data_IF_353049592907
#
_entry.id   IF_353049592907
#
_cell.length_a   1.000
_cell.length_b   1.000
_cell.length_c   1.000
_cell.angle_alpha   90.00
_cell.angle_beta   90.00
_cell.angle_gamma   90.00
#
_symmetry.space_group_name_H-M   'P 1'
#
loop_
_entity.id
_entity.type
_entity.pdbx_description
1 polymer ?
#
# COMPACT_ATOMS: atom_id res chain seq x y z
N UNK A 1 14.72 26.11 -9.97
CA UNK A 1 14.18 25.14 -9.01
C UNK A 1 12.78 25.43 -8.79
N UNK A 2 11.95 26.36 -8.47
CA UNK A 2 10.75 26.56 -8.50
C UNK A 2 9.63 26.29 -9.96
N UNK A 3 10.33 26.31 -11.01
CA UNK A 3 9.60 26.03 -12.25
C UNK A 3 10.00 24.75 -12.74
N UNK A 4 10.80 23.97 -11.35
CA UNK A 4 11.27 22.44 -12.27
C UNK A 4 10.26 21.94 -11.18
N UNK A 5 9.67 22.22 -9.99
CA UNK A 5 8.78 22.10 -9.05
C UNK A 5 6.91 21.56 -9.82
N UNK A 6 6.88 22.76 -10.53
CA UNK A 6 5.37 22.84 -11.03
C UNK A 6 5.65 21.91 -12.39
N UNK A 7 6.79 21.46 -13.08
CA UNK A 7 6.49 21.11 -14.00
C UNK A 7 6.52 19.51 -13.78
N UNK A 8 7.30 18.84 -12.32
CA UNK A 8 6.95 17.61 -12.13
C UNK A 8 5.84 17.29 -11.13
N UNK A 9 4.85 18.58 -10.52
CA UNK A 9 3.65 18.35 -10.33
C UNK A 9 2.58 18.13 -10.92
N UNK A 10 2.81 18.20 -12.37
CA UNK A 10 2.27 18.10 -13.26
C UNK A 10 1.98 16.56 -13.62
N UNK A 11 3.03 15.92 -13.83
CA UNK A 11 3.80 14.53 -14.26
C UNK A 11 3.53 13.76 -12.82
N UNK A 12 3.20 13.89 -11.65
CA UNK A 12 3.15 12.97 -10.42
C UNK A 12 2.21 13.10 -10.04
N UNK A 13 0.76 13.85 -10.95
CA UNK A 13 -0.39 14.03 -11.18
C UNK A 13 -0.70 12.79 -11.71
N UNK A 14 -0.12 12.32 -13.04
CA UNK A 14 -0.69 11.48 -13.96
C UNK A 14 -0.20 9.72 -13.50
N UNK A 15 0.66 10.07 -12.49
CA UNK A 15 1.13 8.41 -12.04
C UNK A 15 0.02 7.52 -11.75
N UNK A 16 -0.90 7.06 -11.55
CA UNK A 16 -1.93 6.13 -11.25
C UNK A 16 -2.81 5.72 -12.18
N UNK A 17 -2.97 5.61 -13.46
CA UNK A 17 -4.33 5.66 -14.02
C UNK A 17 -3.94 5.36 -15.85
N UNK A 18 -3.10 4.28 -16.14
CA UNK A 18 -2.97 4.08 -17.24
C UNK A 18 -3.20 2.48 -17.08
N UNK A 19 -3.00 2.22 -15.85
CA UNK A 19 -3.38 0.40 -15.54
C UNK A 19 -4.70 -0.49 -16.11
N UNK A 20 -5.62 0.84 -16.12
CA UNK A 20 -7.12 0.07 -16.64
C UNK A 20 -6.85 -0.79 -18.11
N UNK A 21 -6.08 -0.25 -18.39
CA UNK A 21 -5.81 -0.52 -20.13
C UNK A 21 -5.51 -2.01 -20.32
N UNK A 22 -6.18 -2.53 -21.11
CA UNK A 22 -6.12 -4.22 -21.19
C UNK A 22 -5.55 -4.70 -22.54
N UNK A 23 -4.82 -4.42 -23.34
CA UNK A 23 -4.05 -4.71 -24.68
C UNK A 23 -4.74 -5.75 -24.94
N UNK A 24 -5.04 -7.01 -24.50
CA UNK A 24 -5.07 -7.93 -25.23
C UNK A 24 -6.32 -8.93 -24.80
N UNK A 25 -7.62 -8.29 -23.92
CA UNK A 25 -8.94 -8.89 -23.68
C UNK A 25 -9.95 -8.43 -25.32
N UNK A 26 -11.20 -9.16 -24.88
CA UNK A 26 -12.74 -9.21 -25.89
C UNK A 26 -13.63 -8.35 -25.10
N UNK A 27 -14.53 -7.90 -26.04
CA UNK A 27 -15.30 -7.46 -25.25
C UNK A 27 -15.98 -8.36 -23.98
N UNK A 28 -16.02 -9.85 -24.74
CA UNK A 28 -16.91 -11.15 -23.52
C UNK A 28 -15.68 -11.03 -22.63
N UNK A 29 -14.38 -11.55 -22.65
CA UNK A 29 -13.81 -11.36 -21.48
C UNK A 29 -13.55 -9.78 -20.55
N UNK A 30 -13.68 -8.75 -21.17
CA UNK A 30 -13.81 -7.27 -20.47
C UNK A 30 -15.28 -7.59 -19.65
N UNK A 31 -16.29 -8.29 -20.17
CA UNK A 31 -17.49 -8.41 -19.42
C UNK A 31 -17.63 -9.39 -18.18
N UNK A 32 -16.58 -10.68 -18.40
CA UNK A 32 -16.02 -11.69 -17.17
C UNK A 32 -15.92 -10.82 -15.90
N UNK A 33 -14.45 -10.22 -16.47
CA UNK A 33 -13.42 -9.59 -15.47
C UNK A 33 -14.23 -8.66 -14.76
N UNK A 34 -15.02 -7.83 -15.43
CA UNK A 34 -15.49 -7.00 -14.75
C UNK A 34 -16.83 -7.10 -13.76
N UNK A 35 -17.52 -7.90 -14.31
CA UNK A 35 -18.86 -8.83 -12.67
C UNK A 35 -18.14 -10.09 -12.09
N UNK A 36 -16.95 -10.45 -12.18
CA UNK A 36 -16.01 -11.32 -11.48
C UNK A 36 -15.23 -10.59 -10.36
N UNK A 37 -14.76 -9.40 -10.83
CA UNK A 37 -13.41 -8.88 -9.95
C UNK A 37 -13.96 -7.55 -9.52
N UNK A 38 -14.99 -6.65 -10.62
CA UNK A 38 -15.52 -5.36 -10.11
C UNK A 38 -16.43 -5.22 -9.26
N UNK A 39 -16.85 -3.41 -9.26
CA UNK A 39 -18.00 -3.43 -8.37
C UNK A 39 -18.70 -2.31 -9.45
N UNK A 40 -19.83 -1.51 -9.02
CA UNK A 40 -20.31 -0.83 -9.59
C UNK A 40 -19.49 0.50 -10.01
N UNK A 41 -19.19 0.64 -11.24
CA UNK A 41 -18.68 1.59 -11.57
C UNK A 41 -17.46 1.29 -11.94
N UNK A 42 -17.10 0.32 -11.85
CA UNK A 42 -15.44 -0.49 -12.37
C UNK A 42 -15.61 -0.17 -13.81
N UNK A 43 -14.61 -0.09 -14.07
CA UNK A 43 -14.10 0.24 -15.60
C UNK A 43 -12.73 -0.32 -16.21
N UNK A 44 -12.70 -0.66 -17.60
CA UNK A 44 -11.47 -0.59 -17.73
C UNK A 44 -11.44 -0.25 -19.23
N UNK A 45 -10.35 0.05 -20.48
CA UNK A 45 -10.25 0.33 -21.17
C UNK A 45 -9.31 -0.93 -22.06
N UNK A 46 -9.69 -1.05 -23.45
CA UNK A 46 -9.02 -2.02 -24.50
C UNK A 46 -9.04 -1.71 -25.82
N UNK A 47 -8.53 -2.18 -26.35
CA UNK A 47 -8.38 -1.76 -28.59
C UNK A 47 -9.88 -2.67 -28.35
N UNK A 48 -10.15 -2.44 -29.96
CA UNK A 48 -12.08 -2.49 -30.38
C UNK A 48 -11.55 -3.78 -31.47
N UNK A 49 -12.19 -4.61 -31.07
CA UNK A 49 -11.95 -6.18 -31.93
C UNK A 49 -13.01 -5.43 -33.52
N UNK A 50 -13.70 -4.58 -33.20
CA UNK A 50 -14.52 -4.66 -34.37
C UNK A 50 -14.50 -3.02 -35.10
N UNK A 51 -13.60 -2.63 -34.86
CA UNK A 51 -12.86 -1.44 -35.89
C UNK A 51 -11.39 -1.15 -35.17
N UNK A 52 -10.83 -1.41 -36.49
CA UNK A 52 -9.30 -1.46 -35.98
C UNK A 52 -8.27 0.00 -35.81
N UNK A 53 -7.91 -0.11 -34.56
CA UNK A 53 -6.99 1.24 -33.87
C UNK A 53 -8.00 2.27 -33.28
N UNK A 54 -9.20 1.67 -33.42
CA UNK A 54 -10.13 2.28 -32.33
C UNK A 54 -9.89 1.47 -30.79
N UNK A 55 -10.40 2.26 -30.19
CA UNK A 55 -10.44 1.76 -28.79
C UNK A 55 -11.77 1.67 -27.75
N UNK A 56 -12.50 0.89 -26.90
CA UNK A 56 -13.54 0.54 -26.17
C UNK A 56 -13.47 0.42 -24.66
N UNK A 57 -14.18 1.31 -23.80
CA UNK A 57 -14.22 1.93 -22.89
C UNK A 57 -15.18 0.83 -21.92
N UNK A 58 -15.41 -0.29 -21.18
CA UNK A 58 -15.77 -1.22 -20.70
C UNK A 58 -16.37 -0.50 -19.08
N UNK A 59 -17.25 -0.66 -18.92
CA UNK A 59 -18.27 -0.06 -17.56
C UNK A 59 -19.36 -1.29 -17.21
N UNK A 60 -18.90 -1.14 -15.86
CA UNK A 60 -19.65 -1.67 -15.24
C UNK A 60 -20.81 -1.62 -14.72
N UNK A 61 -22.34 -2.15 -14.58
CA UNK A 61 -23.13 -0.95 -14.23
C UNK A 61 -24.44 -2.27 -13.43
N UNK A 62 -24.36 -1.83 -12.07
CA UNK A 62 -24.88 -2.93 -11.54
C UNK A 62 -24.40 -4.61 -11.94
N UNK A 63 -25.39 -5.30 -12.35
CA UNK A 63 -25.10 -6.21 -12.79
C UNK A 63 -24.88 -6.55 -14.56
N UNK A 64 -24.79 -5.37 -15.11
CA UNK A 64 -24.32 -5.03 -16.82
C UNK A 64 -23.05 -4.73 -16.77
N UNK A 65 -22.96 -4.95 -18.06
CA UNK A 65 -21.27 -3.82 -18.31
C UNK A 65 -21.67 -3.06 -19.96
N UNK A 66 -21.49 -2.03 -20.14
CA UNK A 66 -21.48 -1.05 -20.89
C UNK A 66 -20.50 -0.96 -21.92
N UNK A 67 -20.88 -0.92 -23.45
CA UNK A 67 -19.00 -0.86 -23.54
C UNK A 67 -19.59 0.73 -24.37
N UNK A 68 -18.48 1.65 -25.07
CA UNK A 68 -18.11 2.49 -25.49
C UNK A 68 -17.50 2.42 -26.34
N UNK A 69 -17.43 3.00 -27.48
CA UNK A 69 -16.23 3.53 -28.28
C UNK A 69 -15.43 4.77 -28.28
N UNK A 70 -14.29 4.38 -28.48
CA UNK A 70 -13.23 5.33 -28.86
C UNK A 70 -12.71 5.59 -29.66
N UNK A 71 -12.91 6.72 -30.40
CA UNK A 71 -12.33 6.85 -31.72
C UNK A 71 -10.72 7.04 -31.44
N UNK A 72 -10.15 6.77 -32.54
CA UNK A 72 -8.67 6.92 -32.72
C UNK A 72 -8.05 7.61 -34.17
N UNK A 73 -8.31 8.79 -34.29
CA UNK A 73 -8.02 9.26 -35.78
C UNK A 73 -6.35 9.68 -35.60
N UNK A 74 -5.31 9.06 -35.09
CA UNK A 74 -4.17 9.53 -35.01
C UNK A 74 -3.92 11.37 -34.68
N UNK A 75 -4.72 11.55 -34.60
CA UNK A 75 -4.59 13.16 -34.00
C UNK A 75 -5.24 13.10 -32.80
N UNK A 76 -6.20 12.90 -32.33
CA UNK A 76 -6.60 12.58 -30.93
C UNK A 76 -7.47 11.35 -30.72
N UNK A 77 -8.15 11.36 -29.81
CA UNK A 77 -8.90 9.93 -28.78
C UNK A 77 -10.68 11.12 -28.27
N UNK A 78 -11.37 10.55 -28.78
CA UNK A 78 -12.62 10.77 -27.90
C UNK A 78 -13.80 9.30 -28.25
N UNK A 79 -14.64 10.05 -27.23
CA UNK A 79 -16.01 8.97 -26.80
C UNK A 79 -16.71 9.56 -28.34
N UNK A 80 -17.41 8.42 -29.44
CA UNK A 80 -18.50 8.73 -29.89
C UNK A 80 -18.98 10.27 -29.98
N UNK A 81 -19.11 11.41 -30.46
CA UNK A 81 -19.80 12.40 -29.79
C UNK A 81 -19.74 13.10 -29.11
N UNK A 82 -18.58 13.22 -28.13
CA UNK A 82 -17.81 13.78 -26.93
C UNK A 82 -16.99 14.57 -27.26
N UNK A 83 -15.88 15.53 -26.11
CA UNK A 83 -15.05 16.15 -26.58
C UNK A 83 -13.70 14.94 -26.65
N UNK A 84 -12.38 15.77 -27.09
CA UNK A 84 -11.70 15.36 -27.80
C UNK A 84 -9.93 15.38 -27.31
N UNK A 85 -9.28 14.43 -26.92
CA UNK A 85 -8.63 14.67 -26.21
C UNK A 85 -6.92 14.12 -27.07
N UNK A 86 -5.70 14.44 -26.12
CA UNK A 86 -4.46 14.17 -26.91
C UNK A 86 -4.06 12.59 -26.47
N UNK A 87 -4.79 11.91 -25.51
CA UNK A 87 -4.04 10.67 -25.05
C UNK A 87 -5.17 9.62 -24.34
N UNK A 88 -5.55 8.65 -24.27
CA UNK A 88 -6.41 7.89 -23.73
C UNK A 88 -6.88 8.05 -22.22
N UNK A 89 -5.49 8.32 -21.51
CA UNK A 89 -5.20 8.95 -20.04
C UNK A 89 -6.28 10.18 -19.63
N UNK A 90 -5.57 11.07 -20.45
CA UNK A 90 -6.82 12.54 -20.55
C UNK A 90 -8.07 11.98 -20.40
N UNK A 91 -8.31 11.63 -21.36
CA UNK A 91 -9.71 10.96 -21.67
C UNK A 91 -10.60 10.41 -20.78
N UNK A 92 -10.12 9.64 -19.85
CA UNK A 92 -10.18 8.61 -18.69
C UNK A 92 -10.61 9.65 -17.94
N UNK A 93 -9.18 10.32 -17.45
CA UNK A 93 -9.24 11.47 -16.18
C UNK A 93 -10.51 12.44 -16.39
N UNK A 94 -10.33 12.52 -17.29
CA UNK A 94 -11.74 13.71 -17.69
C UNK A 94 -12.95 13.22 -17.05
N UNK A 95 -13.32 12.16 -17.88
CA UNK A 95 -14.65 11.46 -17.38
C UNK A 95 -15.16 10.77 -15.90
N UNK A 96 -13.57 10.33 -15.24
CA UNK A 96 -13.69 10.06 -13.89
C UNK A 96 -14.09 11.69 -13.13
N UNK A 97 -13.31 12.73 -13.36
CA UNK A 97 -13.53 14.33 -12.61
C UNK A 97 -14.99 14.69 -12.88
N UNK A 98 -15.55 14.07 -14.59
CA UNK A 98 -16.88 15.04 -14.64
C UNK A 98 -17.76 13.71 -14.92
N UNK A 99 -18.37 13.36 -13.95
CA UNK A 99 -19.07 12.39 -13.30
C UNK A 99 -20.90 12.11 -14.32
N UNK A 100 -20.55 13.39 -14.42
CA UNK A 100 -22.23 13.77 -15.06
C UNK A 100 -22.17 13.52 -16.96
N UNK A 101 -21.34 14.01 -17.73
CA UNK A 101 -21.19 13.87 -18.76
C UNK A 101 -20.94 12.68 -19.59
N UNK A 102 -20.70 11.86 -19.00
CA UNK A 102 -21.02 10.26 -19.63
C UNK A 102 -22.02 9.74 -19.34
N UNK A 103 -23.14 9.61 -20.59
CA UNK A 103 -24.45 9.30 -20.07
C UNK A 103 -24.86 8.41 -21.29
N UNK A 104 -25.81 7.33 -21.83
CA UNK A 104 -26.41 6.26 -22.38
C UNK A 104 -27.25 6.65 -23.56
N UNK A 105 -27.77 6.46 -24.35
CA UNK A 105 -28.68 7.02 -25.21
C UNK A 105 -30.26 6.98 -24.79
N UNK A 106 -30.67 6.23 -23.69
CA UNK A 106 -31.42 6.53 -22.72
C UNK A 106 -31.57 7.92 -21.75
N UNK A 107 -30.73 8.20 -21.38
CA UNK A 107 -30.45 9.42 -20.56
C UNK A 107 -29.61 8.69 -19.40
N UNK A 108 -29.45 7.63 -19.08
CA UNK A 108 -28.63 7.11 -17.42
C UNK A 108 -27.22 7.50 -17.43
N UNK A 109 -26.75 7.89 -16.37
CA UNK A 109 -25.61 8.28 -16.22
C UNK A 109 -24.51 6.87 -16.14
N UNK A 110 -23.34 7.33 -16.64
CA UNK A 110 -22.44 5.84 -16.65
C UNK A 110 -20.98 6.64 -16.32
N UNK A 111 -20.86 6.32 -14.44
CA UNK A 111 -19.85 6.64 -13.40
C UNK A 111 -18.45 5.75 -13.68
N UNK A 112 -17.18 6.28 -14.14
CA UNK A 112 -16.23 6.02 -13.88
C UNK A 112 -15.91 6.04 -12.29
N UNK A 113 -15.58 5.16 -12.07
CA UNK A 113 -15.21 5.48 -10.29
C UNK A 113 -14.05 4.55 -9.92
N UNK A 114 -14.02 3.15 -10.41
CA UNK A 114 -12.96 2.19 -10.18
C UNK A 114 -11.83 1.47 -11.32
N UNK A 115 -11.02 1.87 -11.74
CA UNK A 115 -10.34 1.27 -12.40
C UNK A 115 -10.20 -0.11 -12.47
N UNK A 116 -10.26 -0.78 -12.86
CA UNK A 116 -10.05 -2.72 -13.15
C UNK A 116 -9.03 -2.45 -13.83
N UNK A 117 -7.56 -3.12 -12.71
CA UNK A 117 -6.26 -3.29 -13.19
C UNK A 117 -5.89 -4.66 -13.82
N UNK A 118 -4.95 -4.25 -15.06
CA UNK A 118 -4.10 -5.14 -15.91
C UNK A 118 -3.54 -6.23 -15.32
N UNK A 119 -3.33 -7.27 -15.46
CA UNK A 119 -2.31 -8.12 -15.03
C UNK A 119 -1.12 -7.82 -15.55
N UNK A 120 -0.14 -7.91 -15.01
CA UNK A 120 0.92 -7.72 -15.05
C UNK A 120 1.42 -8.59 -16.15
N UNK A 121 1.82 -8.28 -17.41
CA UNK A 121 2.33 -9.31 -18.62
C UNK A 121 3.95 -10.39 -18.01
N UNK A 122 3.94 -9.85 -16.96
CA UNK A 122 4.88 -10.94 -16.66
C UNK A 122 5.17 -10.56 -14.55
N UNK A 123 5.44 -11.61 -13.94
CA UNK A 123 5.99 -11.40 -12.56
C UNK A 123 7.31 -11.13 -12.67
N UNK A 124 8.05 -11.54 -13.54
CA UNK A 124 9.45 -11.36 -13.22
C UNK A 124 9.87 -9.64 -12.52
N UNK A 125 11.14 -9.63 -11.55
CA UNK A 125 11.43 -8.28 -10.96
C UNK A 125 11.94 -7.01 -11.29
N UNK A 126 12.48 -7.68 -12.91
CA UNK A 126 13.03 -6.50 -13.27
C UNK A 126 11.69 -5.78 -14.37
N UNK A 127 10.53 -6.38 -14.54
CA UNK A 127 9.44 -5.47 -14.78
C UNK A 127 8.87 -4.10 -13.67
N UNK A 128 8.87 -3.15 -14.08
CA UNK A 128 8.58 -2.25 -13.35
C UNK A 128 6.89 -1.31 -13.68
N UNK A 129 6.48 -2.10 -14.46
CA UNK A 129 5.00 -1.81 -14.99
C UNK A 129 4.93 -0.29 -15.36
N UNK A 130 4.29 0.78 -14.66
CA UNK A 130 4.11 2.05 -15.84
C UNK A 130 5.28 2.86 -14.70
N UNK A 131 6.22 3.22 -15.46
CA UNK A 131 7.11 3.99 -15.15
C UNK A 131 7.38 4.93 -16.39
N UNK A 132 8.09 6.02 -16.47
CA UNK A 132 8.43 7.06 -17.53
C UNK A 132 9.54 6.40 -17.86
N UNK A 133 10.47 7.12 -19.56
CA UNK A 133 11.40 6.98 -19.49
C UNK A 133 12.69 7.80 -18.67
N UNK A 134 12.12 9.01 -18.25
CA UNK A 134 13.05 9.93 -17.64
C UNK A 134 13.09 8.79 -16.22
N UNK A 135 12.27 8.78 -15.85
CA UNK A 135 12.20 7.89 -14.28
C UNK A 135 12.95 6.29 -14.34
N UNK A 136 12.93 5.53 -15.79
CA UNK A 136 14.11 4.64 -15.58
C UNK A 136 15.30 4.71 -16.16
N UNK A 137 15.68 5.86 -16.49
CA UNK A 137 17.08 6.64 -16.50
C UNK A 137 17.11 6.95 -15.14
N UNK A 138 16.68 7.50 -14.52
CA UNK A 138 17.60 8.25 -13.21
C UNK A 138 17.50 7.24 -12.16
N UNK A 139 16.15 6.09 -12.32
CA UNK A 139 16.49 4.50 -11.53
C UNK A 139 17.62 4.15 -11.59
N UNK A 140 18.27 3.70 -13.51
CA UNK A 140 19.07 3.42 -13.75
C UNK A 140 20.40 3.56 -13.36
N UNK A 141 20.83 5.19 -13.55
CA UNK A 141 21.86 6.18 -13.42
C UNK A 141 22.27 6.03 -11.65
N UNK A 142 21.10 6.02 -10.87
CA UNK A 142 21.80 6.12 -9.35
C UNK A 142 21.81 4.47 -8.48
N UNK A 143 20.88 3.57 -9.03
CA UNK A 143 21.33 2.03 -8.35
C UNK A 143 21.94 1.00 -9.60
N UNK A 144 21.65 1.18 -10.97
CA UNK A 144 21.96 0.08 -11.86
C UNK A 144 23.89 0.30 -11.79
N UNK A 145 24.19 -0.46 -12.70
CA UNK A 145 25.31 -0.59 -13.11
C UNK A 145 25.35 -0.82 -14.52
N UNK A 146 26.86 -0.86 -15.22
CA UNK A 146 26.81 -0.82 -16.73
C UNK A 146 26.44 -2.56 -17.42
N UNK A 147 25.36 -1.89 -18.17
CA UNK A 147 24.54 -3.40 -18.68
C UNK A 147 23.64 -3.47 -17.88
N UNK A 148 23.15 -2.76 -16.80
CA UNK A 148 21.20 -2.93 -15.98
C UNK A 148 20.45 -2.48 -17.07
N UNK A 149 19.47 -3.36 -16.77
CA UNK A 149 17.85 -3.17 -17.43
C UNK A 149 17.10 -3.51 -16.60
N UNK A 150 16.13 -2.58 -17.01
CA UNK A 150 14.62 -3.08 -16.75
C UNK A 150 13.50 -2.94 -18.07
N UNK A 151 12.19 -3.53 -17.85
CA UNK A 151 11.39 -2.99 -19.00
C UNK A 151 10.13 -2.39 -18.09
N UNK A 152 9.63 -1.72 -18.70
CA UNK A 152 8.30 -0.35 -18.67
C UNK A 152 7.56 -0.40 -19.36
N UNK A 153 6.20 -0.54 -19.12
CA UNK A 153 4.82 0.26 -20.09
C UNK A 153 5.67 1.41 -21.01
N UNK A 154 5.31 1.34 -22.23
CA UNK A 154 5.25 2.67 -23.25
C UNK A 154 4.22 3.44 -23.16
N UNK A 155 4.79 4.74 -22.44
CA UNK A 155 3.79 5.77 -22.12
C UNK A 155 3.49 6.26 -23.95
N UNK A 156 4.11 6.58 -24.98
CA UNK A 156 4.19 6.98 -26.55
C UNK A 156 3.28 6.19 -27.26
N UNK A 157 3.03 4.12 -26.38
CA UNK A 157 2.28 3.35 -27.42
C UNK A 157 1.76 2.69 -26.43
N UNK A 158 0.55 3.17 -26.04
CA UNK A 158 -0.26 1.91 -24.94
C UNK A 158 -0.57 0.46 -25.63
N UNK A 159 -0.30 -0.47 -25.10
CA UNK A 159 -0.40 -1.92 -25.24
C UNK A 159 1.28 -2.25 -25.43
N UNK A 160 2.24 -1.58 -25.72
CA UNK A 160 3.61 -1.51 -26.27
C UNK A 160 4.71 -1.37 -25.03
N UNK A 161 5.71 -1.76 -25.02
CA UNK A 161 6.83 -1.56 -23.59
C UNK A 161 8.21 -1.32 -24.24
N UNK A 162 8.74 -0.71 -22.79
CA UNK A 162 10.25 -0.12 -23.46
C UNK A 162 11.30 -1.40 -22.77
N UNK A 163 12.28 -1.39 -22.92
CA UNK A 163 13.60 -2.07 -22.52
C UNK A 163 14.29 -0.77 -22.64
N UNK A 164 14.54 -0.70 -21.05
CA UNK A 164 15.80 0.67 -20.58
C UNK A 164 16.80 -0.10 -19.85
N UNK A 165 17.81 0.28 -21.01
CA UNK A 165 19.47 -0.51 -20.44
C UNK A 165 20.22 0.25 -20.21
N UNK A 166 21.36 0.49 -19.11
CA UNK A 166 22.55 1.56 -19.02
C UNK A 166 23.45 0.62 -19.63
N UNK A 167 23.95 1.65 -20.49
CA UNK A 167 25.45 1.99 -20.97
C UNK A 167 26.18 3.02 -20.49
N UNK A 168 27.32 2.86 -19.77
CA UNK A 168 27.54 3.56 -19.24
C UNK A 168 27.19 4.74 -18.56
N UNK A 169 27.36 6.07 -19.24
CA UNK A 169 26.80 7.42 -19.06
C UNK A 169 25.44 7.50 -19.31
N UNK A 170 24.49 6.76 -20.12
CA UNK A 170 23.76 6.80 -20.86
C UNK A 170 22.92 5.84 -20.67
N UNK A 171 21.28 6.09 -20.99
CA UNK A 171 20.46 5.24 -20.80
C UNK A 171 20.01 4.70 -22.69
N UNK A 172 19.85 3.53 -23.37
CA UNK A 172 19.09 3.37 -24.02
C UNK A 172 18.19 2.98 -23.83
N UNK A 173 16.67 3.23 -25.08
CA UNK A 173 15.24 2.81 -24.31
C UNK A 173 15.00 2.27 -25.93
N UNK A 174 14.82 0.45 -25.47
CA UNK A 174 14.31 0.01 -27.23
C UNK A 174 13.17 -0.40 -26.91
N UNK A 175 12.15 0.09 -27.97
CA UNK A 175 10.63 -0.28 -28.24
C UNK A 175 10.25 -1.84 -28.10
N UNK A 176 9.40 -2.77 -27.61
CA UNK A 176 8.98 -3.81 -27.54
C UNK A 176 7.61 -4.06 -27.90
N UNK A 177 7.37 -3.97 -29.46
CA UNK A 177 5.95 -4.14 -29.82
C UNK A 177 5.11 -5.01 -29.24
N UNK A 178 3.75 -4.87 -28.80
CA UNK A 178 2.85 -6.41 -28.48
C UNK A 178 1.87 -6.04 -29.18
N UNK A 179 1.65 -7.45 -30.25
CA UNK A 179 0.95 -7.64 -31.44
C UNK A 179 0.34 -9.21 -31.43
N UNK A 180 -1.22 -9.10 -30.87
CA UNK A 180 -1.65 -10.32 -30.69
C UNK A 180 -1.09 -11.17 -29.81
N UNK A 181 -0.78 -10.93 -28.17
CA UNK A 181 0.12 -11.38 -27.32
C UNK A 181 1.44 -11.92 -27.09
N UNK A 182 2.04 -11.45 -28.58
CA UNK A 182 3.75 -11.79 -29.01
C UNK A 182 4.17 -10.41 -29.00
N UNK A 183 5.40 -11.01 -28.80
CA UNK A 183 6.96 -9.44 -28.34
C UNK A 183 7.71 -9.65 -29.43
N UNK A 184 7.88 -8.19 -29.87
CA UNK A 184 9.30 -8.13 -31.06
C UNK A 184 9.68 -6.66 -30.43
N UNK A 185 11.00 -6.59 -30.99
CA UNK A 185 11.64 -5.03 -30.68
C UNK A 185 11.71 -4.47 -32.41
N UNK A 186 10.90 -4.40 -33.05
CA UNK A 186 10.67 -3.64 -34.37
C UNK A 186 11.34 -4.47 -35.79
N UNK A 187 11.65 -5.67 -35.46
CA UNK A 187 11.89 -7.07 -36.40
C UNK A 187 13.07 -7.66 -35.85
N UNK A 188 12.88 -9.07 -36.33
CA UNK A 188 13.71 -10.53 -36.28
C UNK A 188 12.89 -10.97 -35.60
N UNK A 189 12.96 -12.53 -34.80
CA UNK A 189 12.30 -13.15 -33.77
C UNK A 189 11.26 -12.61 -33.21
N UNK A 190 9.65 -13.30 -33.04
CA UNK A 190 8.44 -12.89 -32.33
C UNK A 190 8.52 -13.86 -31.13
N UNK A 191 8.36 -13.70 -29.78
CA UNK A 191 8.34 -14.12 -28.55
C UNK A 191 7.02 -14.36 -28.13
N UNK A 192 6.91 -15.70 -27.59
CA UNK A 192 5.25 -15.45 -26.54
C UNK A 192 5.24 -14.75 -25.44
N UNK A 193 6.20 -14.37 -24.87
CA UNK A 193 6.47 -13.49 -23.59
C UNK A 193 7.61 -12.61 -23.44
N UNK A 194 7.32 -11.37 -22.73
CA UNK A 194 8.07 -10.70 -22.59
C UNK A 194 9.94 -10.88 -21.86
N UNK A 195 9.76 -12.36 -21.30
CA UNK A 195 10.45 -12.92 -20.11
C UNK A 195 11.33 -13.87 -21.19
N UNK A 196 10.79 -14.51 -22.26
CA UNK A 196 11.41 -14.77 -23.43
C UNK A 196 12.01 -14.17 -24.52
N UNK A 197 11.82 -12.53 -24.72
CA UNK A 197 12.11 -12.11 -25.48
C UNK A 197 13.76 -11.19 -24.80
N UNK A 198 13.43 -10.93 -23.57
CA UNK A 198 14.26 -10.41 -22.31
C UNK A 198 15.53 -11.94 -22.68
N UNK A 199 15.54 -13.11 -22.21
CA UNK A 199 16.06 -14.03 -22.07
C UNK A 199 16.55 -14.46 -23.26
N UNK A 200 16.15 -14.27 -24.24
CA UNK A 200 17.19 -14.26 -25.88
C UNK A 200 18.06 -12.95 -26.22
N UNK A 201 17.70 -11.81 -25.55
CA UNK A 201 18.51 -10.59 -25.69
C UNK A 201 19.77 -10.60 -24.57
N UNK A 202 19.62 -11.44 -23.73
CA UNK A 202 20.52 -11.13 -23.37
C UNK A 202 21.95 -12.13 -23.31
N UNK A 203 21.17 -13.26 -24.12
CA UNK A 203 22.05 -14.30 -24.85
C UNK A 203 22.83 -13.98 -26.21
N UNK A 204 22.10 -13.10 -27.09
CA UNK A 204 21.80 -12.60 -28.26
C UNK A 204 22.13 -10.92 -28.27
N UNK A 205 23.14 -10.31 -27.54
CA UNK A 205 23.00 -8.76 -27.34
C UNK A 205 22.52 -7.50 -28.93
N UNK A 206 21.77 -6.71 -28.80
CA UNK A 206 21.48 -6.00 -29.53
C UNK A 206 22.31 -5.79 -30.10
N UNK A 207 22.34 -4.71 -31.59
CA UNK A 207 23.60 -3.93 -32.18
C UNK A 207 22.89 -2.81 -32.59
N UNK A 208 22.83 -1.76 -31.92
CA UNK A 208 22.13 -0.41 -32.58
C UNK A 208 22.86 -0.10 -33.99
N UNK A 209 21.97 0.65 -34.53
CA UNK A 209 22.96 1.30 -36.42
C UNK A 209 24.00 2.08 -35.83
N UNK A 210 23.93 2.85 -34.94
CA UNK A 210 25.47 3.36 -34.63
C UNK A 210 26.41 2.09 -35.07
N UNK A 211 26.41 1.04 -34.33
CA UNK A 211 27.52 -0.06 -34.25
C UNK A 211 27.75 -0.57 -32.89
N UNK A 212 26.99 0.26 -32.01
CA UNK A 212 27.15 -0.16 -30.34
C UNK A 212 26.01 -1.45 -29.77
N UNK A 213 26.58 -2.11 -29.40
CA UNK A 213 26.11 -3.69 -28.63
C UNK A 213 25.34 -3.12 -27.13
N UNK A 214 24.23 -3.51 -26.93
CA UNK A 214 23.30 -3.53 -25.80
C UNK A 214 23.09 -4.53 -25.02
N UNK A 215 24.13 -4.86 -24.17
CA UNK A 215 24.21 -6.30 -23.52
C UNK A 215 23.38 -5.89 -21.84
N UNK A 216 22.06 -7.18 -22.01
CA UNK A 216 21.29 -7.54 -20.79
C UNK A 216 22.28 -8.04 -19.73
N UNK A 217 22.86 -6.87 -19.13
CA UNK A 217 23.57 -7.68 -18.08
C UNK A 217 22.97 -8.12 -16.60
N UNK A 218 22.13 -7.02 -16.14
CA UNK A 218 22.18 -6.91 -14.66
C UNK A 218 20.62 -7.18 -14.66
N UNK A 219 19.65 -7.30 -14.33
CA UNK A 219 18.51 -7.25 -13.79
C UNK A 219 18.34 -6.11 -13.00
N UNK A 220 17.42 -4.89 -12.88
CA UNK A 220 17.39 -3.99 -11.96
C UNK A 220 15.69 -3.97 -11.44
N UNK A 221 16.07 -4.71 -10.35
CA UNK A 221 14.63 -5.06 -9.89
C UNK A 221 13.88 -3.80 -8.71
N UNK A 222 12.49 -4.34 -8.74
CA UNK A 222 11.62 -3.74 -8.25
C UNK A 222 10.74 -4.13 -7.20
N UNK A 223 10.12 -3.77 -6.26
CA UNK A 223 9.29 -4.01 -5.48
C UNK A 223 8.14 -3.45 -5.08
N UNK A 224 7.88 -2.30 -5.82
CA UNK A 224 6.50 -1.83 -6.91
C UNK A 224 5.93 -3.36 -7.67
N UNK A 225 4.56 -3.50 -6.84
CA UNK A 225 4.38 -4.20 -7.98
C UNK A 225 2.27 -4.20 -8.20
N UNK A 226 1.77 -4.51 -8.95
CA UNK A 226 0.31 -4.38 -8.85
C UNK A 226 -0.13 -5.24 -8.09
N UNK A 227 -1.36 -4.80 -6.84
CA UNK A 227 -1.74 -6.10 -6.42
C UNK A 227 -3.13 -7.00 -6.86
N UNK A 228 -3.18 -7.03 -8.34
CA UNK A 228 -3.43 -7.98 -8.57
C UNK A 228 -2.65 -9.09 -9.14
N UNK A 229 -1.18 -9.11 -9.68
CA UNK A 229 0.01 -9.98 -9.57
C UNK A 229 0.44 -10.20 -8.28
N UNK A 230 0.05 -10.20 -7.33
CA UNK A 230 0.40 -10.51 -5.82
C UNK A 230 1.47 -12.03 -5.57
N UNK A 231 -0.23 -12.34 -6.42
CA UNK A 231 0.29 -14.20 -6.32
C UNK A 231 1.76 -14.38 -7.21
N UNK A 232 1.49 -14.10 -8.38
CA UNK A 232 3.13 -14.55 -9.35
C UNK A 232 3.75 -13.66 -8.80
N UNK A 233 4.34 -12.52 -7.96
CA UNK A 233 5.27 -12.34 -7.16
C UNK A 233 5.80 -12.65 -5.96
N UNK A 234 4.37 -13.24 -5.11
CA UNK A 234 5.38 -14.46 -4.07
C UNK A 234 5.77 -15.28 -4.62
N UNK A 235 5.47 -16.38 -5.59
CA UNK A 235 5.55 -17.39 -6.43
C UNK A 235 7.25 -17.34 -6.35
N UNK A 236 7.35 -16.15 -7.90
CA UNK A 236 9.10 -15.99 -7.74
C UNK A 236 9.97 -15.08 -6.41
N UNK A 237 9.23 -14.43 -5.48
CA UNK A 237 9.97 -14.70 -4.36
C UNK A 237 10.51 -15.71 -3.44
N UNK A 238 9.74 -16.84 -3.69
CA UNK A 238 10.01 -18.29 -3.09
C UNK A 238 11.08 -18.65 -3.70
N UNK A 239 11.45 -18.49 -5.22
CA UNK A 239 12.37 -19.07 -5.97
C UNK A 239 13.78 -18.62 -5.11
N UNK A 240 14.50 -19.92 -5.24
CA UNK A 240 15.65 -20.21 -4.48
C UNK A 240 15.28 -21.11 -3.16
N UNK A 241 16.48 -21.21 -2.16
CA UNK A 241 16.47 -21.26 -1.05
C UNK A 241 16.94 -20.31 0.16
N UNK A 242 16.41 -20.48 1.09
CA UNK A 242 16.46 -19.82 2.55
C UNK A 242 17.11 -18.27 2.32
N UNK A 243 18.59 -18.03 2.28
CA UNK A 243 19.68 -16.61 2.08
C UNK A 243 19.82 -16.86 0.51
N UNK A 244 19.04 -17.06 -0.14
CA UNK A 244 19.16 -16.61 -1.81
C UNK A 244 17.42 -16.70 -2.33
N UNK A 245 16.72 -16.90 -1.46
CA UNK A 245 15.45 -16.40 -1.92
C UNK A 245 14.67 -15.35 -2.39
N UNK A 246 14.55 -14.74 -2.88
CA UNK A 246 13.85 -12.88 -3.30
C UNK A 246 13.26 -12.68 -2.21
N UNK A 247 12.73 -12.84 -1.07
CA UNK A 247 12.28 -12.80 -0.05
C UNK A 247 13.47 -12.45 1.05
N UNK A 248 14.30 -13.22 0.88
CA UNK A 248 15.79 -12.95 2.19
C UNK A 248 16.08 -11.57 1.15
N UNK A 249 16.48 -11.52 0.06
CA UNK A 249 16.96 -10.58 -1.05
C UNK A 249 16.90 -9.41 -0.30
N UNK A 250 15.09 -9.11 -0.23
CA UNK A 250 14.44 -7.72 -0.77
C UNK A 250 14.54 -7.53 1.08
N UNK A 251 14.33 -8.37 2.12
CA UNK A 251 14.35 -8.14 3.35
C UNK A 251 15.72 -7.21 3.99
N UNK A 252 16.68 -7.99 3.50
CA UNK A 252 18.25 -7.82 3.56
C UNK A 252 18.36 -6.48 2.99
N UNK A 253 17.54 -5.81 1.65
CA UNK A 253 17.61 -4.49 0.80
C UNK A 253 17.24 -3.79 2.04
N UNK A 254 15.86 -3.82 2.60
CA UNK A 254 15.49 -3.22 3.56
C UNK A 254 16.35 -2.68 4.61
N UNK A 255 16.86 -3.79 5.15
CA UNK A 255 17.74 -3.89 6.14
C UNK A 255 19.12 -3.02 6.16
N UNK A 256 19.74 -2.91 4.98
CA UNK A 256 20.89 -2.06 4.54
C UNK A 256 20.53 -0.89 4.63
N UNK A 257 19.12 -0.02 4.50
CA UNK A 257 18.60 1.33 4.48
C UNK A 257 18.29 1.84 6.15
N UNK A 258 18.45 0.86 7.55
CA UNK A 258 18.44 1.14 8.61
C UNK A 258 19.12 2.31 9.05
N UNK A 259 20.63 2.06 8.33
CA UNK A 259 21.29 3.34 8.67
C UNK A 259 21.01 4.84 8.62
N UNK A 260 20.52 4.79 7.27
CA UNK A 260 19.31 6.03 6.99
C UNK A 260 18.25 6.70 7.78
N UNK A 261 18.32 5.57 8.90
CA UNK A 261 16.80 5.77 10.06
C UNK A 261 17.43 5.94 11.38
N UNK A 262 18.68 6.55 11.61
CA UNK A 262 19.05 6.45 13.20
C UNK A 262 18.54 7.53 13.47
N UNK A 263 17.44 7.94 14.00
CA UNK A 263 16.56 9.24 14.68
C UNK A 263 16.60 9.13 16.10
N UNK A 264 17.10 10.20 16.92
CA UNK A 264 16.85 10.41 18.40
C UNK A 264 15.69 9.68 19.05
N UNK A 265 16.17 8.82 20.56
CA UNK A 265 15.36 8.34 21.07
C UNK A 265 15.95 8.40 22.67
N UNK A 266 16.09 9.88 23.00
CA UNK A 266 17.22 10.26 23.87
C UNK A 266 16.17 10.54 25.36
N UNK A 267 14.42 10.61 25.22
CA UNK A 267 13.64 10.85 25.84
C UNK A 267 13.48 9.36 26.74
N UNK A 268 13.74 8.15 25.89
CA UNK A 268 13.67 6.76 26.50
C UNK A 268 14.67 6.29 26.71
N UNK A 269 15.51 7.05 26.94
CA UNK A 269 17.39 6.51 28.03
C UNK A 269 17.30 7.48 29.10
N UNK A 270 16.58 8.65 28.84
CA UNK A 270 16.21 9.17 30.39
C UNK A 270 16.62 7.90 31.74
N UNK A 271 17.39 8.40 32.58
CA UNK A 271 17.40 7.57 33.57
C UNK A 271 16.07 7.08 34.18
N UNK A 272 14.89 8.31 34.07
CA UNK A 272 13.40 8.16 34.90
C UNK A 272 12.22 7.32 34.24
N UNK A 273 12.85 7.39 32.76
CA UNK A 273 11.51 6.32 31.79
C UNK A 273 12.26 5.08 31.69
N UNK A 274 13.35 4.45 31.78
CA UNK A 274 14.65 3.34 31.54
C UNK A 274 13.51 2.50 32.32
N UNK A 275 12.62 2.68 33.62
CA UNK A 275 11.37 1.24 34.11
C UNK A 275 10.43 1.68 33.40
N UNK A 276 10.04 2.30 32.55
CA UNK A 276 9.11 2.37 31.71
C UNK A 276 8.79 1.71 30.00
N UNK A 277 10.51 0.87 29.85
CA UNK A 277 10.79 0.36 29.01
C UNK A 277 10.47 -1.25 29.19
N UNK A 278 9.80 -1.69 28.11
CA UNK A 278 9.78 -3.51 28.22
C UNK A 278 11.10 -4.00 28.03
N UNK A 279 12.06 -3.44 27.03
CA UNK A 279 13.35 -3.64 26.59
C UNK A 279 14.17 -2.44 26.47
N UNK A 280 15.68 -2.48 27.11
CA UNK A 280 16.03 -1.25 27.68
C UNK A 280 16.17 -1.01 26.32
N UNK A 281 16.88 -1.38 24.82
CA UNK A 281 17.18 -0.72 23.93
C UNK A 281 15.88 -0.39 22.55
N UNK A 282 14.94 -1.02 22.71
CA UNK A 282 13.89 -0.75 22.04
C UNK A 282 12.90 0.57 22.87
N UNK A 283 13.01 1.89 22.00
CA UNK A 283 12.59 3.16 22.88
C UNK A 283 11.77 4.16 21.40
N UNK A 284 10.70 4.88 21.72
CA UNK A 284 10.25 5.44 20.57
C UNK A 284 11.49 6.64 20.28
N UNK A 285 10.98 6.69 19.23
CA UNK A 285 11.54 7.99 18.25
C UNK A 285 11.31 9.24 18.88
N UNK A 286 12.13 10.48 19.11
CA UNK A 286 11.59 11.34 19.83
C UNK A 286 10.73 12.18 19.06
N UNK A 287 10.73 12.37 17.73
CA UNK A 287 9.88 13.30 17.33
C UNK A 287 8.35 12.72 16.64
N UNK A 288 8.32 11.53 16.96
CA UNK A 288 7.02 11.01 16.84
C UNK A 288 6.76 10.35 17.67
N UNK A 289 7.27 10.66 19.04
CA UNK A 289 6.17 9.93 20.39
C UNK A 289 5.26 10.17 21.16
N UNK A 290 4.35 9.50 21.54
CA UNK A 290 3.25 9.87 22.18
C UNK A 290 3.72 10.71 23.72
N UNK A 291 3.54 12.00 23.62
CA UNK A 291 3.57 12.94 25.22
C UNK A 291 2.29 12.98 25.82
N UNK A 292 2.52 12.57 26.89
CA UNK A 292 1.46 12.43 27.72
C UNK A 292 1.07 13.65 28.41
N UNK A 293 -0.71 14.37 28.37
CA UNK A 293 -0.94 15.70 28.62
C UNK A 293 -1.46 15.19 30.37
N UNK A 294 -1.43 16.33 30.82
CA UNK A 294 -1.56 16.16 32.09
C UNK A 294 -0.33 15.52 33.82
N UNK A 295 -0.05 14.89 33.15
CA UNK A 295 1.30 15.09 34.72
C UNK A 295 1.73 15.67 35.09
N UNK A 296 2.08 15.56 36.56
CA UNK A 296 3.08 16.04 37.04
C UNK A 296 4.31 16.84 36.49
N UNK A 297 3.76 18.00 36.10
CA UNK A 297 4.99 18.98 35.71
C UNK A 297 6.44 19.16 36.35
N UNK A 298 6.41 18.81 37.77
CA UNK A 298 7.21 18.98 38.35
C UNK A 298 8.09 17.40 38.47
N UNK A 299 7.65 16.41 38.23
CA UNK A 299 8.15 15.20 38.15
C UNK A 299 8.49 14.83 36.41
N UNK A 300 10.40 14.67 36.36
CA UNK A 300 10.71 14.45 34.95
C UNK A 300 10.29 12.90 34.46
N UNK A 301 9.74 12.99 33.25
CA UNK A 301 9.39 11.82 32.84
C UNK A 301 7.78 11.15 32.83
N UNK A 302 6.85 12.08 33.63
CA UNK A 302 5.84 12.44 33.69
C UNK A 302 4.67 12.58 32.42
N UNK A 303 5.51 12.98 31.77
CA UNK A 303 5.18 12.71 29.65
C UNK A 303 5.16 11.58 29.01
N UNK A 304 5.97 10.49 29.60
CA UNK A 304 6.72 9.56 28.88
C UNK A 304 5.89 8.19 28.88
N UNK A 305 6.06 7.61 27.78
CA UNK A 305 4.93 6.73 27.66
C UNK A 305 5.82 5.81 26.25
N UNK A 306 6.71 4.67 26.41
CA UNK A 306 7.01 3.86 25.06
C UNK A 306 5.87 3.50 23.95
N UNK A 307 5.70 4.46 23.18
CA UNK A 307 5.00 4.87 22.18
C UNK A 307 5.06 5.67 21.32
N UNK A 308 4.80 5.69 19.65
CA UNK A 308 5.40 6.23 18.31
C UNK A 308 3.69 6.34 17.57
N UNK A 309 3.10 7.72 17.19
CA UNK A 309 2.32 7.75 16.17
C UNK A 309 2.90 7.35 14.87
N UNK A 310 2.19 6.78 14.16
CA UNK A 310 2.43 6.12 12.71
C UNK A 310 1.71 6.48 12.21
N UNK A 311 2.05 7.52 11.14
CA UNK A 311 1.10 8.34 9.96
C UNK A 311 1.58 8.32 8.13
N UNK A 312 1.01 8.81 7.87
CA UNK A 312 1.17 8.93 6.58
C UNK A 312 2.01 10.81 6.56
N UNK A 313 3.51 10.98 5.85
CA UNK A 313 3.55 12.26 6.19
C UNK A 313 2.96 13.00 4.77
N UNK A 314 3.08 14.28 4.50
CA UNK A 314 2.21 14.80 3.38
C UNK A 314 3.03 14.95 1.97
N UNK A 315 4.67 14.67 2.27
CA UNK A 315 5.46 14.94 1.53
C UNK A 315 5.52 13.49 0.62
N UNK A 316 5.05 12.54 0.95
CA UNK A 316 4.69 11.39 0.46
C UNK A 316 3.90 11.35 -0.49
N UNK A 317 3.54 12.29 -1.34
CA UNK A 317 2.15 12.19 -2.21
C UNK A 317 1.90 10.89 -2.54
N UNK A 318 2.52 10.19 -2.72
CA UNK A 318 1.67 8.62 -3.92
C UNK A 318 1.05 8.05 -2.85
N UNK A 319 0.90 8.52 -1.42
CA UNK A 319 -0.24 8.14 -0.42
C UNK A 319 -1.31 8.77 -0.14
N UNK A 320 -1.19 10.06 -0.93
CA UNK A 320 -2.08 11.17 -0.36
C UNK A 320 -3.90 9.84 -0.22
N UNK A 321 -4.65 11.04 0.50
CA UNK A 321 -5.49 10.05 0.67
C UNK A 321 -6.20 9.45 1.80
N UNK A 322 -4.44 8.80 1.83
CA UNK A 322 -4.38 7.85 3.28
C UNK A 322 -4.07 8.63 3.98
N UNK A 323 -5.55 8.29 5.20
CA UNK A 323 -5.72 9.51 6.36
C UNK A 323 -5.67 8.66 7.69
N UNK A 324 -5.65 7.07 7.69
CA UNK A 324 -5.61 6.42 8.72
C UNK A 324 -4.83 6.44 9.42
N UNK A 325 -4.60 6.60 10.98
CA UNK A 325 -3.16 6.68 11.66
C UNK A 325 -3.79 5.47 12.92
N UNK A 326 -2.37 5.04 13.38
CA UNK A 326 -2.17 4.52 14.37
C UNK A 326 -0.88 4.80 15.57
N UNK A 327 -1.03 4.05 16.52
CA UNK A 327 -0.30 4.33 17.78
C UNK A 327 0.39 3.09 17.63
N UNK A 328 1.71 2.68 17.59
CA UNK A 328 2.51 1.77 17.80
C UNK A 328 2.81 2.06 19.32
N UNK A 329 2.81 0.65 19.96
CA UNK A 329 2.88 1.20 21.59
C UNK A 329 3.70 -0.35 22.18
N UNK A 330 4.77 -0.85 22.99
CA UNK A 330 4.66 -1.70 23.82
C UNK A 330 3.56 -2.69 24.48
N UNK A 331 3.68 -3.47 25.08
CA UNK A 331 3.03 -4.34 26.02
C UNK A 331 2.74 -3.99 27.35
N UNK A 332 1.77 -3.84 27.58
CA UNK A 332 1.57 -2.75 29.21
C UNK A 332 2.89 -3.80 30.64
N UNK A 333 3.53 -2.50 31.27
CA UNK A 333 4.49 -3.14 32.37
C UNK A 333 2.95 -2.76 33.89
N UNK A 334 3.29 -3.03 34.44
CA UNK A 334 2.16 -2.91 36.07
C UNK A 334 2.55 -1.23 36.50
N UNK A 335 3.90 -0.71 36.38
CA UNK A 335 3.98 0.98 36.22
C UNK A 335 3.40 1.42 35.39
N UNK A 336 3.51 0.96 34.08
CA UNK A 336 2.60 1.93 32.71
C UNK A 336 0.92 1.59 32.75
N UNK A 337 0.48 1.30 33.60
CA UNK A 337 -0.75 0.77 32.84
C UNK A 337 -1.92 2.32 33.41
N UNK A 338 -1.32 3.59 34.32
CA UNK A 338 -1.80 4.25 34.19
C UNK A 338 -1.41 5.11 32.93
N UNK A 339 -0.45 5.03 32.78
CA UNK A 339 0.39 5.61 31.07
C UNK A 339 -0.67 5.80 30.27
N UNK A 340 -0.52 4.06 30.24
CA UNK A 340 -1.15 3.49 28.82
C UNK A 340 -2.87 4.06 28.87
N UNK A 341 -3.86 4.17 30.11
CA UNK A 341 -4.87 4.74 30.09
C UNK A 341 -5.35 6.07 29.78
N UNK A 342 -4.28 6.94 30.15
CA UNK A 342 -3.81 8.02 29.81
C UNK A 342 -3.62 8.80 28.27
N UNK A 343 -2.52 8.04 27.57
CA UNK A 343 -2.50 7.68 26.31
C UNK A 343 -4.06 7.53 25.54
N UNK A 344 -4.88 6.50 25.82
CA UNK A 344 -6.26 6.28 25.36
C UNK A 344 -7.15 7.51 25.31
N UNK A 345 -6.76 8.00 26.32
CA UNK A 345 -7.94 9.02 26.65
C UNK A 345 -7.68 10.01 26.11
N UNK A 346 -6.53 11.00 25.91
CA UNK A 346 -5.97 11.87 25.53
C UNK A 346 -5.78 11.75 24.00
N UNK A 347 -5.87 10.45 22.94
CA UNK A 347 -5.92 10.52 21.49
C UNK A 347 -7.03 10.16 21.25
N UNK A 348 -7.94 10.24 21.88
CA UNK A 348 -9.57 9.69 21.66
C UNK A 348 -9.78 8.33 20.63
N UNK A 349 -8.57 7.77 21.16
CA UNK A 349 -8.46 6.49 20.56
C UNK A 349 -9.14 5.34 20.97
N UNK A 350 -10.53 4.88 19.90
CA UNK A 350 -11.19 4.19 19.57
C UNK A 350 -11.21 2.34 19.57
N UNK A 351 -9.90 1.99 19.05
CA UNK A 351 -9.89 0.92 18.78
C UNK A 351 -8.63 0.56 19.47
N UNK A 352 -8.27 -0.62 20.24
CA UNK A 352 -7.37 -1.09 20.65
C UNK A 352 -6.69 -2.32 19.95
N UNK A 353 -5.89 -2.73 19.57
CA UNK A 353 -5.79 -4.26 18.81
C UNK A 353 -4.37 -4.51 19.49
N UNK A 354 -4.05 -5.42 20.30
CA UNK A 354 -3.45 -6.19 20.89
C UNK A 354 -3.26 -7.68 20.10
N UNK A 355 -2.17 -8.34 20.09
CA UNK A 355 -1.46 -8.70 19.00
C UNK A 355 -0.51 -9.93 19.57
N UNK A 356 -0.26 -9.86 21.24
CA UNK A 356 0.29 -10.83 22.12
C UNK A 356 -0.89 -11.80 22.90
N UNK A 357 -0.38 -12.90 23.40
CA UNK A 357 -1.26 -13.44 25.05
C UNK A 357 -0.55 -12.26 25.79
N UNK A 358 -1.13 -12.36 27.36
CA UNK A 358 -0.42 -11.88 28.49
C UNK A 358 0.96 -12.68 28.71
N UNK A 359 0.98 -13.95 28.39
CA UNK A 359 2.36 -14.54 28.89
C UNK A 359 2.48 -15.57 27.43
N UNK A 360 3.50 -15.85 27.17
CA UNK A 360 3.95 -16.77 26.46
C UNK A 360 5.29 -18.14 26.81
N UNK A 361 5.42 -18.44 25.75
CA UNK A 361 7.16 -19.83 26.65
C UNK A 361 6.25 -20.46 27.60
N UNK A 362 5.42 -21.23 27.90
CA UNK A 362 4.74 -22.26 28.54
C UNK A 362 4.42 -21.52 30.24
N UNK A 363 4.28 -19.98 29.64
CA UNK A 363 3.43 -19.13 31.16
C UNK A 363 4.88 -18.45 31.93
N UNK A 364 5.88 -18.30 31.18
CA UNK A 364 7.29 -17.92 31.57
C UNK A 364 7.55 -16.57 31.40
N UNK A 365 7.11 -16.14 30.45
CA UNK A 365 7.38 -14.55 29.93
C UNK A 365 6.22 -13.97 29.86
N UNK A 366 5.91 -13.00 30.42
CA UNK A 366 4.94 -11.53 30.60
C UNK A 366 5.52 -11.05 29.47
N UNK A 367 4.70 -10.81 28.36
CA UNK A 367 4.79 -10.41 27.26
C UNK A 367 3.70 -8.62 27.35
N UNK A 368 2.36 -8.80 28.17
CA UNK A 368 1.94 -8.02 28.39
C UNK A 368 0.98 -8.05 29.79
N UNK A 369 1.00 -7.34 30.37
CA UNK A 369 -0.22 -7.30 31.85
C UNK A 369 -1.22 -6.99 31.64
N UNK A 370 -2.36 -7.48 32.12
CA UNK A 370 -3.54 -7.12 31.82
C UNK A 370 -3.99 -6.01 32.32
N UNK A 371 -4.41 -4.92 31.34
CA UNK A 371 -4.56 -3.51 32.23
C UNK A 371 -6.15 -3.29 31.81
N UNK A 372 -7.47 -3.91 31.88
CA UNK A 372 -8.26 -4.39 31.79
C UNK A 372 -9.12 -4.96 33.11
N UNK A 373 -10.11 -4.31 33.38
CA UNK A 373 -11.16 -5.47 34.85
C UNK A 373 -12.07 -6.73 33.99
N UNK A 374 -12.23 -7.33 35.16
CA UNK A 374 -13.07 -8.35 35.06
C UNK A 374 -14.68 -8.10 33.89
N UNK A 375 -15.16 -8.90 33.45
CA UNK A 375 -16.96 -8.67 32.82
C UNK A 375 -17.77 -7.94 33.91
N UNK A 376 -18.63 -6.83 34.29
CA UNK A 376 -19.07 -6.06 34.97
C UNK A 376 -18.50 -5.42 35.95
N UNK A 377 -16.90 -5.56 36.26
CA UNK A 377 -15.93 -4.51 36.78
C UNK A 377 -15.66 -3.74 36.43
N UNK A 378 -14.97 -2.45 37.25
CA UNK A 378 -14.72 -1.01 36.93
C UNK A 378 -13.26 -0.77 38.09
N UNK A 379 -12.36 0.09 37.27
CA UNK A 379 -11.44 0.51 38.28
C UNK A 379 -11.33 1.59 38.03
N UNK A 380 -10.27 2.50 38.77
CA UNK A 380 -9.40 3.86 38.51
C UNK A 380 -8.31 3.60 37.94
N UNK A 381 -8.23 4.48 36.79
CA UNK A 381 -6.87 4.41 35.80
C UNK A 381 -6.66 5.74 35.54
N UNK A 382 -5.59 6.09 34.99
CA UNK A 382 -5.42 7.16 34.55
C UNK A 382 -3.82 8.41 35.24
N UNK A 383 -3.83 9.36 34.71
CA UNK A 383 -3.50 10.66 36.02
C UNK A 383 -4.37 10.50 37.48
N UNK A 384 -4.02 10.39 38.42
CA UNK A 384 -4.11 10.78 39.85
C UNK A 384 -5.63 9.80 39.70
N UNK A 385 -5.90 8.82 38.65
CA UNK A 385 -6.93 8.23 38.90
C UNK A 385 -8.46 8.66 38.36
N UNK A 386 -8.74 9.46 37.67
CA UNK A 386 -9.14 10.02 37.25
C UNK A 386 -10.49 9.51 36.26
N UNK A 387 -9.84 8.39 35.44
CA UNK A 387 -10.68 7.47 33.94
C UNK A 387 -10.82 6.30 34.98
N UNK A 388 -12.30 6.38 35.07
CA UNK A 388 -13.04 4.96 35.50
C UNK A 388 -13.03 4.11 34.01
N UNK A 389 -12.91 3.29 34.19
CA UNK A 389 -12.78 2.39 33.23
C UNK A 389 -13.22 0.79 33.70
N UNK A 390 -14.58 0.37 33.08
CA UNK A 390 -15.61 -0.41 32.79
C UNK A 390 -15.16 -1.49 31.97
N UNK A 391 -15.60 -3.10 32.10
CA UNK A 391 -15.55 -3.88 31.23
C UNK A 391 -16.87 -4.22 31.18
N UNK A 392 -17.84 -4.15 29.86
CA UNK A 392 -19.03 -3.49 29.67
C UNK A 392 -19.27 -5.23 28.97
N UNK A 393 -18.63 -6.41 28.01
CA UNK A 393 -18.87 -7.58 27.79
C UNK A 393 -17.97 -7.97 27.13
N UNK A 394 -17.28 -9.30 27.47
CA UNK A 394 -16.24 -10.08 26.61
C UNK A 394 -17.01 -10.94 25.87
N UNK A 395 -16.52 -11.24 24.90
CA UNK A 395 -16.13 -11.99 24.00
C UNK A 395 -15.48 -12.98 23.32
N UNK A 396 -15.40 -14.21 23.82
CA UNK A 396 -13.84 -14.90 23.71
C UNK A 396 -14.18 -15.96 22.11
N UNK A 397 -13.16 -16.26 20.80
CA UNK A 397 -13.17 -16.93 19.85
C UNK A 397 -11.82 -17.69 20.08
N UNK A 398 -11.79 -19.01 19.55
CA UNK A 398 -10.67 -19.69 19.64
C UNK A 398 -9.48 -19.01 19.47
N UNK A 399 -9.25 -17.89 18.43
CA UNK A 399 -8.23 -17.35 17.71
C UNK A 399 -8.25 -15.56 18.43
N UNK A 400 -9.12 -15.00 18.65
CA UNK A 400 -8.98 -13.40 19.05
C UNK A 400 -10.05 -13.44 20.53
N UNK A 401 -10.13 -12.22 21.07
CA UNK A 401 -11.30 -11.89 22.06
C UNK A 401 -11.63 -10.16 21.54
N UNK A 402 -12.74 -10.31 21.79
CA UNK A 402 -13.06 -8.74 22.04
C UNK A 402 -13.96 -8.05 23.42
N UNK A 403 -13.61 -7.02 23.54
CA UNK A 403 -14.12 -6.29 25.01
C UNK A 403 -14.51 -4.84 24.48
N UNK A 404 -15.53 -5.06 24.79
CA UNK A 404 -15.99 -3.74 24.63
C UNK A 404 -16.39 -2.92 26.32
N UNK A 405 -15.10 -1.95 26.21
CA UNK A 405 -14.49 -1.11 27.34
C UNK A 405 -15.48 0.11 27.59
N UNK A 406 -15.51 0.94 28.66
CA UNK A 406 -16.27 2.13 28.78
C UNK A 406 -15.38 2.64 29.64
N UNK A 407 -14.99 4.09 29.05
CA UNK A 407 -14.02 4.99 29.47
C UNK A 407 -15.10 6.38 30.07
N UNK A 408 -14.55 6.56 31.55
CA UNK A 408 -15.36 7.78 32.20
C UNK A 408 -14.63 8.62 32.55
N UNK A 409 -14.20 10.24 32.34
CA UNK A 409 -13.45 11.25 32.96
C UNK A 409 -14.72 12.59 33.26
N UNK A 410 -14.75 13.05 34.13
CA UNK A 410 -15.45 14.45 34.43
C UNK A 410 -13.86 15.36 34.45
N UNK A 411 -14.56 16.09 32.88
CA UNK A 411 -13.92 17.19 32.38
C UNK A 411 -14.56 18.57 32.18
N UNK A 412 -14.22 19.63 32.83
CA UNK A 412 -14.92 20.57 33.04
C UNK A 412 -16.49 20.75 33.70
N UNK A 413 -16.42 20.02 34.98
CA UNK A 413 -16.98 19.17 35.75
C UNK A 413 -18.66 18.55 34.92
N UNK A 414 -18.33 18.40 33.42
CA UNK A 414 -18.92 17.37 32.72
C UNK A 414 -18.70 15.90 32.81
N UNK A 415 -19.17 14.82 32.92
CA UNK A 415 -19.30 13.59 32.79
C UNK A 415 -18.95 13.16 31.03
N UNK A 416 -17.59 12.84 30.44
CA UNK A 416 -17.60 12.63 29.52
C UNK A 416 -17.16 10.95 29.40
N UNK A 417 -18.38 10.22 28.81
CA UNK A 417 -18.37 9.01 28.54
C UNK A 417 -18.00 8.42 26.96
N UNK A 418 -16.72 7.21 26.99
CA UNK A 418 -16.45 6.68 25.61
C UNK A 418 -15.98 5.45 25.64
N UNK A 419 -17.20 4.65 24.58
CA UNK A 419 -16.22 3.33 24.52
C UNK A 419 -15.16 3.38 23.46
N UNK A 420 -14.66 2.36 24.08
CA UNK A 420 -13.27 1.44 23.65
C UNK A 420 -13.21 0.00 22.98
N UNK A 421 -13.13 -0.23 21.77
CA UNK A 421 -13.22 -1.84 21.50
C UNK A 421 -11.91 -2.43 21.66
N UNK A 422 -11.60 -3.27 22.86
CA UNK A 422 -10.61 -3.91 22.19
C UNK A 422 -10.52 -5.11 22.01
N UNK A 423 -9.31 -5.50 20.84
CA UNK A 423 -9.07 -6.87 19.60
C UNK A 423 -8.07 -6.83 20.15
N UNK A 424 -8.08 -8.67 21.03
CA UNK A 424 -6.71 -9.38 21.55
C UNK A 424 -6.80 -10.65 20.46
N UNK A 425 -6.01 -10.62 19.61
CA UNK A 425 -5.14 -11.39 18.44
C UNK A 425 -4.54 -12.63 20.04
N UNK A 426 -5.14 -14.04 19.73
CA UNK A 426 -4.64 -15.20 19.98
C UNK A 426 -4.48 -16.34 20.04
N UNK A 427 -4.14 -16.42 18.24
CA UNK A 427 -3.71 -17.48 17.88
C UNK A 427 -2.08 -17.25 16.73
N UNK A 428 -1.92 -16.00 17.37
CA UNK A 428 -0.27 -15.97 16.99
C UNK A 428 0.53 -17.13 17.68
N UNK A 429 1.94 -17.79 17.29
CA UNK A 429 2.59 -18.70 17.14
C UNK A 429 3.94 -18.32 18.11
N UNK A 430 4.07 -18.39 19.29
CA UNK A 430 5.89 -17.72 19.93
C UNK A 430 6.74 -17.86 19.36
N UNK A 431 6.89 -18.27 18.29
CA UNK A 431 8.03 -18.50 17.13
C UNK A 431 7.02 -18.62 15.83
N UNK A 432 7.84 -17.46 15.14
CA UNK A 432 7.42 -17.33 13.53
C UNK A 432 5.87 -16.49 13.49
N UNK A 433 5.78 -17.00 12.29
CA UNK A 433 4.04 -16.15 11.88
C UNK A 433 3.28 -17.51 11.90
N UNK A 434 1.98 -16.87 12.32
CA UNK A 434 0.39 -17.84 11.74
C UNK A 434 1.03 -18.64 9.94
N UNK A 435 0.99 -19.84 10.47
CA UNK A 435 0.78 -20.45 8.84
C UNK A 435 -0.32 -20.39 8.25
N UNK A 436 -1.25 -19.55 8.55
CA UNK A 436 -2.23 -19.08 7.60
C UNK A 436 -2.70 -17.98 8.15
N UNK A 437 -2.89 -16.99 6.70
CA UNK A 437 -2.87 -15.54 6.89
C UNK A 437 -4.61 -15.65 7.22
N UNK A 438 -5.80 -16.46 6.77
CA UNK A 438 -6.64 -16.15 7.11
C UNK A 438 -7.22 -15.75 8.54
N UNK A 439 -7.04 -16.53 9.06
CA UNK A 439 -7.26 -16.02 10.36
C UNK A 439 -7.04 -14.53 11.22
N UNK A 440 -5.79 -13.91 10.47
CA UNK A 440 -5.25 -12.82 10.81
C UNK A 440 -6.05 -11.56 9.76
N UNK A 441 -6.69 -11.92 8.83
CA UNK A 441 -7.45 -11.05 7.80
C UNK A 441 -8.65 -11.09 8.44
N UNK A 442 -9.26 -12.00 8.58
CA UNK A 442 -10.54 -11.83 9.48
C UNK A 442 -10.76 -11.07 10.94
N UNK A 443 -9.85 -11.24 11.49
CA UNK A 443 -9.57 -9.95 12.25
C UNK A 443 -9.18 -8.83 12.41
N UNK A 444 -8.66 -8.79 10.88
CA UNK A 444 -8.62 -6.94 10.59
C UNK A 444 -9.97 -6.54 9.84
N UNK A 445 -10.48 -7.71 9.09
CA UNK A 445 -11.59 -7.82 8.50
C UNK A 445 -12.76 -6.89 10.06
N UNK A 446 -13.30 -7.70 10.93
CA UNK A 446 -13.96 -7.21 12.01
C UNK A 446 -13.34 -6.13 12.10
N UNK A 447 -12.12 -5.44 12.36
CA UNK A 447 -11.53 -4.03 13.16
C UNK A 447 -11.87 -2.97 12.26
N UNK A 448 -11.42 -3.31 10.77
CA UNK A 448 -12.23 -2.33 9.64
C UNK A 448 -13.32 -2.43 9.64
N UNK A 449 -14.17 -3.44 10.12
CA UNK A 449 -15.77 -3.15 9.78
C UNK A 449 -16.37 -2.28 10.81
N UNK A 450 -16.01 -2.50 11.86
CA UNK A 450 -16.22 -1.17 12.78
C UNK A 450 -15.63 -0.35 13.04
N UNK A 451 -14.10 0.22 12.56
CA UNK A 451 -13.97 1.43 11.99
C UNK A 451 -14.41 2.03 10.94
N UNK A 452 -15.21 1.42 9.85
CA UNK A 452 -16.05 2.06 8.60
C UNK A 452 -17.11 2.66 9.66
N UNK A 453 -17.59 2.18 10.56
CA UNK A 453 -19.27 2.71 11.22
C UNK A 453 -19.00 3.95 11.76
N UNK A 454 -17.61 4.03 11.99
CA UNK A 454 -17.08 5.26 13.29
C UNK A 454 -17.09 6.88 12.16
N UNK A 455 -17.87 7.69 12.63
CA UNK A 455 -17.99 9.00 12.17
C UNK A 455 -16.69 9.79 12.69
N UNK A 456 -16.28 9.83 13.71
CA UNK A 456 -14.76 10.07 14.13
C UNK A 456 -13.06 9.24 14.33
N UNK A 457 -12.85 9.52 12.94
CA UNK A 457 -11.68 8.22 13.24
C UNK A 457 -10.46 9.06 13.74
N UNK A 458 -10.20 8.30 15.35
CA UNK A 458 -8.75 8.65 16.15
C UNK A 458 -7.80 7.28 15.42
N UNK A 459 -6.67 7.76 15.88
CA UNK A 459 -5.43 6.86 15.75
C UNK A 459 -5.97 5.42 16.64
N UNK A 460 -6.01 3.91 15.89
CA UNK A 460 -5.90 2.66 16.07
C UNK A 460 -4.46 2.58 17.04
N UNK A 461 -4.82 2.16 18.56
CA UNK A 461 -3.48 2.00 19.31
C UNK A 461 -3.50 -0.14 18.91
N UNK A 462 -1.88 -0.18 18.73
CA UNK A 462 -1.11 -1.43 18.09
C UNK A 462 -0.45 -1.47 19.19
N UNK A 463 -0.18 -2.88 19.91
CA UNK A 463 0.55 -3.25 20.44
C UNK A 463 0.58 -4.46 20.75
N UNK A 464 2.31 -5.27 21.34
CA UNK A 464 2.32 -7.07 21.36
C UNK A 464 3.47 -6.72 22.49
#
# INVERSE_FOLDING_TARGET
LKKLATFLEIDRKRQTWDIWFHPGISGIEAEQLLIERGFDGSFLVRPSRSTHGDFTLSVRRGNKVTHIKIQNTGEYYALYGGEKFASLSELVQFYMENKEQLREKNGDMIILKYPLNAVDPTAERWFHGYISGREAEQILMEQGRNGSFLVRESQSTPGDYALSVRQDNQVTHVMIRCKDNRYDVGGGDEFSSLKDLVEHYRRSPMVETSGSVVHLKHPLNTTKINPTSIDGRVKKLQEGKDQTSGFWEEFEQLQQQECTHMFSRNEGQRPENRMKNRYKNILPFDHTRIILRGGDPSKIGSDYINANLIEVLPEFEIFDGITRKYISTQGCLNNTIDDFWQMVWQEHSRIIVMTTKEIERGKIQTKCVRYWPEEGQSWNTGFNKEICLSLLIERMTPDFAIRTLRLQKIVNDEAESRLVYHYQFLAWPDHGVPPNPGTVVNFLEEINQLESGMTDKRPLIVHC
#
